data_IF_034177924950
#
_entry.id   IF_034177924950
#
_cell.length_a   1.000
_cell.length_b   1.000
_cell.length_c   1.000
_cell.angle_alpha   90.00
_cell.angle_beta   90.00
_cell.angle_gamma   90.00
#
_symmetry.space_group_name_H-M   'P 1'
#
loop_
_entity.id
_entity.type
_entity.pdbx_description
1 polymer ?
#
# COMPACT_ATOMS: atom_id res chain seq x y z
N UNK A 1 -9.09 9.80 -3.08
CA UNK A 1 -8.28 9.45 -1.79
C UNK A 1 -8.08 8.24 -1.66
N UNK A 2 -9.01 7.30 -2.21
CA UNK A 2 -8.32 5.74 -2.10
C UNK A 2 -7.01 5.39 -2.33
N UNK A 3 -6.05 5.99 -4.05
CA UNK A 3 -5.41 5.78 -4.49
C UNK A 3 -4.36 6.83 -3.27
N UNK A 4 -4.22 7.45 -2.71
CA UNK A 4 -3.32 8.26 -1.83
C UNK A 4 -3.46 7.32 -0.21
N UNK A 5 -4.09 6.98 0.31
CA UNK A 5 -4.88 6.05 1.13
C UNK A 5 -3.88 4.78 1.21
N UNK A 6 -3.77 4.30 -0.18
CA UNK A 6 -2.64 2.95 -1.02
C UNK A 6 -1.59 3.41 -0.78
N UNK A 7 -1.15 4.45 -0.81
CA UNK A 7 0.28 5.15 -1.41
C UNK A 7 0.77 5.12 0.30
N UNK A 8 0.40 5.85 0.67
CA UNK A 8 0.22 6.76 2.39
C UNK A 8 0.30 5.42 3.34
N UNK A 9 -0.26 4.02 3.17
CA UNK A 9 -0.21 2.83 4.15
C UNK A 9 0.40 1.62 3.61
N UNK A 10 0.25 1.90 2.71
CA UNK A 10 0.48 0.37 2.06
C UNK A 10 -0.82 -0.45 1.46
N UNK A 11 -1.80 0.24 2.14
CA UNK A 11 -2.94 -0.86 1.86
C UNK A 11 -3.39 -1.59 0.76
N UNK A 12 -4.16 -2.64 0.24
CA UNK A 12 -4.73 -2.72 -1.42
C UNK A 12 -5.57 -2.14 -1.07
N UNK A 13 -6.22 -1.73 -2.31
CA UNK A 13 -7.59 -1.01 -2.53
C UNK A 13 -8.81 -1.95 -1.54
N UNK A 14 -8.70 -2.93 -1.87
CA UNK A 14 -9.89 -3.88 -1.12
C UNK A 14 -10.18 -3.73 0.12
N UNK A 15 -9.19 -3.49 0.80
CA UNK A 15 -8.96 -3.16 2.55
C UNK A 15 -9.25 -1.90 2.50
N UNK A 16 -8.96 -0.63 2.19
CA UNK A 16 -9.40 0.45 1.77
C UNK A 16 -10.89 0.19 1.96
N UNK A 17 -11.55 0.04 0.89
CA UNK A 17 -12.95 -0.09 1.02
C UNK A 17 -13.35 -1.43 1.75
N UNK A 18 -12.98 -2.06 1.95
CA UNK A 18 -13.76 -3.18 3.05
C UNK A 18 -13.25 -3.49 4.31
N UNK A 19 -11.94 -3.86 4.29
CA UNK A 19 -11.47 -4.78 5.68
C UNK A 19 -11.03 -3.40 6.35
N UNK A 20 -10.08 -2.17 6.10
CA UNK A 20 -8.82 -2.14 6.75
C UNK A 20 -10.08 -0.99 7.92
N UNK A 21 -9.06 -1.34 8.97
CA UNK A 21 -9.36 -0.30 10.51
C UNK A 21 -7.92 0.20 10.65
N UNK A 22 -8.01 1.33 11.02
CA UNK A 22 -6.50 2.59 11.77
C UNK A 22 -7.11 2.69 12.89
N UNK A 23 -6.33 2.47 13.90
CA UNK A 23 -6.18 2.97 15.68
C UNK A 23 -5.02 3.47 15.34
N UNK A 24 -5.17 4.80 16.31
CA UNK A 24 -4.28 6.45 16.36
C UNK A 24 -3.47 5.23 17.18
N UNK A 25 -1.80 5.58 16.96
CA UNK A 25 -0.99 5.42 18.03
C UNK A 25 -0.13 6.65 17.89
N UNK A 26 0.79 7.22 17.09
CA UNK A 26 1.20 8.41 17.36
C UNK A 26 1.52 9.30 15.84
N UNK A 27 1.56 10.50 15.58
CA UNK A 27 1.48 10.96 14.61
C UNK A 27 2.09 10.29 13.15
N UNK A 28 2.51 9.29 13.30
CA UNK A 28 3.69 9.01 12.38
C UNK A 28 3.00 6.90 12.45
N UNK A 29 2.14 6.55 13.04
CA UNK A 29 1.61 5.07 13.34
C UNK A 29 0.69 4.85 13.48
N UNK A 30 0.23 3.73 12.69
CA UNK A 30 -1.11 3.75 13.47
C UNK A 30 -1.27 1.96 13.50
N UNK A 31 -2.38 1.21 14.51
CA UNK A 31 -2.32 -0.30 14.28
C UNK A 31 -3.70 -0.35 12.97
N UNK A 32 -2.74 -0.76 11.96
CA UNK A 32 -3.85 -1.63 11.31
C UNK A 32 -4.36 -3.05 11.23
N UNK A 33 -5.84 -2.91 11.48
CA UNK A 33 -6.42 -4.51 11.49
C UNK A 33 -7.28 -4.94 10.03
N UNK A 34 -7.51 -5.89 9.37
CA UNK A 34 -8.48 -6.29 8.27
C UNK A 34 -7.54 -6.81 7.13
N UNK A 35 -5.93 -7.20 7.66
CA UNK A 35 -5.42 -7.74 6.37
C UNK A 35 -6.31 -8.53 5.75
N UNK A 36 -6.15 -8.94 4.24
CA UNK A 36 -6.85 -9.83 3.26
C UNK A 36 -5.51 -10.91 2.85
N UNK A 37 -6.03 -11.83 2.42
CA UNK A 37 -5.19 -12.78 1.87
C UNK A 37 -4.10 -13.63 2.43
N UNK A 38 -4.59 -13.38 4.28
CA UNK A 38 -3.77 -14.16 5.07
C UNK A 38 -3.59 -15.89 4.72
N UNK A 39 -4.41 -16.59 4.04
CA UNK A 39 -4.21 -17.94 3.74
C UNK A 39 -3.40 -17.77 2.40
N UNK A 40 -3.85 -17.24 1.23
CA UNK A 40 -2.71 -17.32 0.31
C UNK A 40 -1.22 -16.68 0.47
N UNK A 41 -1.01 -15.73 1.31
CA UNK A 41 0.04 -15.18 1.85
C UNK A 41 1.07 -16.14 2.75
N UNK A 42 0.79 -17.27 2.59
CA UNK A 42 1.80 -18.28 3.59
C UNK A 42 1.04 -18.14 5.13
N UNK A 43 -0.29 -17.26 5.33
CA UNK A 43 -0.29 -17.65 7.03
C UNK A 43 -1.34 -18.48 6.96
N UNK A 44 -0.77 -19.40 7.55
CA UNK A 44 -1.35 -20.74 8.09
C UNK A 44 -2.59 -19.82 9.30
N UNK A 45 -3.69 -20.29 9.32
CA UNK A 45 -4.62 -19.13 10.16
C UNK A 45 -3.61 -18.98 11.69
N UNK A 46 -3.16 -19.71 11.95
CA UNK A 46 -2.19 -19.81 13.56
C UNK A 46 -1.66 -18.75 13.80
N UNK A 47 -0.68 -18.35 12.24
CA UNK A 47 0.17 -16.99 12.66
C UNK A 47 -0.56 -15.96 11.74
N UNK A 48 -1.43 -15.41 11.77
CA UNK A 48 -2.19 -14.16 10.96
C UNK A 48 -1.94 -13.02 12.00
N UNK A 49 -0.97 -12.11 11.46
CA UNK A 49 -1.38 -11.00 12.29
C UNK A 49 -2.96 -10.37 12.37
N UNK A 50 -3.06 -10.71 13.08
CA UNK A 50 -4.87 -9.82 13.01
C UNK A 50 -4.80 -8.37 13.04
N UNK A 51 -3.83 -8.27 13.94
CA UNK A 51 -3.24 -6.39 14.22
C UNK A 51 -1.89 -6.52 14.22
N UNK A 52 -1.45 -5.21 13.69
CA UNK A 52 0.14 -5.12 13.41
C UNK A 52 0.46 -3.63 13.28
N UNK A 53 1.33 -2.90 14.02
CA UNK A 53 1.65 -1.27 13.61
C UNK A 53 1.79 -1.61 12.68
N UNK A 54 1.60 -0.19 11.91
CA UNK A 54 2.46 0.11 10.27
C UNK A 54 3.07 1.58 10.37
N UNK A 55 3.69 1.86 9.80
CA UNK A 55 4.15 3.45 9.72
C UNK A 55 2.64 4.06 8.71
N UNK A 56 2.55 5.66 8.44
CA UNK A 56 1.92 6.00 7.59
C UNK A 56 2.70 7.47 7.40
N UNK A 57 2.73 7.91 5.53
CA UNK A 57 3.50 8.59 5.15
C UNK A 57 3.29 10.20 5.37
N UNK A 58 2.00 10.37 5.90
CA UNK A 58 1.61 11.65 6.86
C UNK A 58 0.68 11.52 7.76
N UNK A 59 0.53 12.64 8.76
CA UNK A 59 -0.35 12.97 9.99
C UNK A 59 -1.30 11.60 10.37
N UNK A 60 -0.83 10.88 11.26
CA UNK A 60 -2.22 9.24 11.42
C UNK A 60 -3.53 10.02 11.59
N UNK A 61 -3.97 11.15 11.88
CA UNK A 61 -5.55 11.65 12.13
C UNK A 61 -5.70 11.76 10.89
N UNK A 62 -4.90 11.73 9.19
CA UNK A 62 -5.91 12.24 8.53
C UNK A 62 -5.94 11.02 7.66
N UNK A 63 -4.95 10.15 8.36
CA UNK A 63 -5.36 8.77 7.52
C UNK A 63 -6.74 8.29 7.73
N UNK A 64 -6.72 8.26 9.19
CA UNK A 64 -8.54 7.71 9.56
C UNK A 64 -9.19 8.55 9.42
N UNK A 65 -9.40 9.85 8.73
CA UNK A 65 -10.58 10.86 8.39
C UNK A 65 -11.01 10.33 6.70
N UNK A 66 -9.50 10.31 6.22
CA UNK A 66 -9.61 9.89 5.30
C UNK A 66 -10.17 8.62 4.61
N UNK A 67 -9.86 7.54 5.50
CA UNK A 67 -10.67 6.27 5.07
C UNK A 67 -12.28 6.11 5.84
N UNK A 68 -12.48 6.75 6.72
CA UNK A 68 -14.00 7.42 6.97
C UNK A 68 -14.99 7.57 5.51
N UNK A 69 -13.90 8.96 5.06
CA UNK A 69 -14.38 9.87 3.75
C UNK A 69 -14.32 9.13 2.71
N UNK A 70 -13.46 8.16 2.51
CA UNK A 70 -13.66 7.22 0.93
C UNK A 70 -15.20 6.28 1.04
N UNK A 71 -14.95 5.48 2.54
CA UNK A 71 -15.99 4.55 2.53
C UNK A 71 -17.59 5.01 2.61
N UNK A 72 -17.75 6.51 3.52
CA UNK A 72 -18.94 6.97 3.31
C UNK A 72 -19.61 8.06 1.92
N UNK A 73 -18.67 7.94 1.05
CA UNK A 73 -18.81 8.31 -0.10
C UNK A 73 -18.70 6.57 -1.48
N UNK A 74 -18.30 5.96 -0.96
CA UNK A 74 -18.46 4.62 -2.00
C UNK A 74 -18.83 3.44 -0.75
N UNK A 75 -19.72 2.94 0.15
CA UNK A 75 -20.00 2.39 0.93
C UNK A 75 -20.00 0.77 0.62
N UNK A 76 -19.26 0.11 0.66
CA UNK A 76 -18.80 -1.63 -0.55
C UNK A 76 -18.70 -2.57 0.77
N UNK A 77 -18.58 -2.38 2.32
CA UNK A 77 -18.59 -3.17 3.48
C UNK A 77 -19.01 -4.32 2.91
N UNK A 78 -20.75 -4.31 3.02
CA UNK A 78 -21.76 -5.41 2.33
C UNK A 78 -21.00 -6.55 1.26
N UNK A 79 -19.81 -5.84 0.33
CA UNK A 79 -19.62 -6.82 -0.59
C UNK A 79 -18.30 -7.84 -0.54
N UNK A 80 -18.78 -8.59 -1.35
CA UNK A 80 -17.44 -9.49 -1.33
C UNK A 80 -16.34 -9.22 -1.68
N UNK A 81 -14.78 -9.50 -1.79
CA UNK A 81 -13.91 -9.02 -1.48
C UNK A 81 -13.81 -9.21 -3.60
N UNK A 82 -14.04 -10.26 -4.42
CA UNK A 82 -14.01 -9.73 -5.72
C UNK A 82 -15.08 -8.66 -6.45
N UNK A 83 -16.64 -8.33 -5.73
CA UNK A 83 -17.73 -7.19 -6.19
C UNK A 83 -16.44 -5.74 -6.09
N UNK A 84 -16.10 -5.89 -4.93
CA UNK A 84 -15.33 -4.50 -4.57
C UNK A 84 -14.39 -4.29 -5.69
N UNK A 85 -13.40 -5.54 -6.00
CA UNK A 85 -12.14 -5.17 -7.02
C UNK A 85 -12.74 -4.93 -8.29
N UNK A 86 -14.12 -5.56 -8.79
CA UNK A 86 -14.97 -5.47 -9.82
C UNK A 86 -15.56 -3.81 -9.71
N UNK A 87 -15.84 -3.55 -8.64
CA UNK A 87 -16.20 -1.92 -9.03
C UNK A 87 -15.46 -0.67 -8.51
N UNK A 88 -14.12 -0.98 -8.31
CA UNK A 88 -12.94 -0.41 -7.67
C UNK A 88 -11.81 0.03 -8.77
N UNK A 89 -10.91 -1.54 -8.94
CA UNK A 89 -10.24 -1.55 -9.79
C UNK A 89 -9.51 -0.75 -11.16
N UNK A 90 -10.35 -0.65 -11.92
CA UNK A 90 -10.70 0.54 -13.50
C UNK A 90 -10.23 1.97 -13.06
N UNK A 91 -11.50 2.37 -12.17
CA UNK A 91 -11.30 3.67 -11.42
C UNK A 91 -10.09 3.91 -10.58
N UNK A 92 -9.32 3.14 -9.66
CA UNK A 92 -8.05 3.47 -9.16
C UNK A 92 -6.73 3.14 -10.14
N UNK A 93 -6.92 2.54 -11.06
CA UNK A 93 -6.00 2.53 -12.31
C UNK A 93 -5.71 3.43 -13.18
N UNK A 94 -7.32 3.69 -13.53
CA UNK A 94 -7.35 5.39 -14.14
C UNK A 94 -7.00 6.02 -13.16
N UNK A 95 -6.91 6.31 -11.76
CA UNK A 95 -6.54 7.34 -11.10
C UNK A 95 -4.98 7.15 -10.79
N UNK A 96 -4.45 6.24 -10.68
CA UNK A 96 -3.18 6.13 -10.99
C UNK A 96 -2.19 6.43 -12.02
N UNK A 97 -2.72 6.23 -13.21
CA UNK A 97 -3.02 6.65 -14.53
C UNK A 97 -2.58 8.10 -14.98
N UNK A 98 -3.45 8.37 -14.40
CA UNK A 98 -3.62 10.26 -14.57
C UNK A 98 -2.86 10.82 -13.49
N UNK A 99 -2.93 10.59 -12.37
CA UNK A 99 -2.38 11.43 -11.07
C UNK A 99 -0.67 10.78 -11.03
N UNK A 100 -0.50 9.60 -11.04
CA UNK A 100 1.05 9.65 -10.72
C UNK A 100 1.78 9.53 -12.03
N UNK A 101 1.62 8.21 -12.69
CA UNK A 101 2.13 8.91 -14.39
C UNK A 101 2.36 9.98 -14.70
N UNK A 102 1.26 10.37 -15.43
CA UNK A 102 1.17 12.27 -15.38
C UNK A 102 2.32 12.96 -14.61
N UNK A 103 2.50 13.02 -12.92
CA UNK A 103 3.52 13.39 -12.41
C UNK A 103 4.87 13.01 -12.68
N UNK A 104 5.37 11.73 -13.12
CA UNK A 104 6.58 11.45 -13.46
C UNK A 104 6.54 11.58 -14.67
N UNK A 105 5.79 11.59 -15.57
CA UNK A 105 6.04 12.15 -16.37
C UNK A 105 6.49 13.49 -17.46
N UNK A 106 5.50 14.28 -16.23
CA UNK A 106 6.17 15.85 -15.94
C UNK A 106 7.04 16.24 -15.24
N UNK A 107 7.96 14.96 -14.65
CA UNK A 107 9.45 15.15 -13.40
C UNK A 107 10.56 14.68 -14.33
N UNK A 108 10.32 13.96 -15.35
CA UNK A 108 11.33 12.95 -15.97
C UNK A 108 11.49 13.81 -17.93
N UNK A 109 10.29 14.54 -17.80
CA UNK A 109 10.28 15.18 -19.18
C UNK A 109 10.24 14.02 -19.84
N UNK A 110 9.54 12.56 -20.38
CA UNK A 110 9.68 11.55 -20.80
C UNK A 110 8.45 10.44 -20.94
N UNK A 111 7.89 10.25 -21.39
CA UNK A 111 6.81 9.43 -21.13
C UNK A 111 7.54 8.09 -20.15
N UNK A 112 6.14 7.64 -19.72
CA UNK A 112 6.76 6.15 -18.69
C UNK A 112 6.77 4.90 -19.76
N UNK A 113 5.86 5.12 -20.48
CA UNK A 113 5.88 4.07 -21.14
C UNK A 113 7.56 3.55 -22.62
N UNK A 114 8.18 4.52 -21.98
CA UNK A 114 9.27 4.45 -22.88
C UNK A 114 10.33 4.08 -21.80
N UNK A 115 10.14 3.87 -20.82
CA UNK A 115 11.27 3.19 -19.99
C UNK A 115 11.30 2.04 -19.82
N UNK A 116 12.17 1.22 -20.03
CA UNK A 116 12.42 -0.04 -20.81
C UNK A 116 11.71 -1.23 -19.76
N UNK A 117 12.16 -0.67 -18.49
CA UNK A 117 12.04 -1.38 -16.91
C UNK A 117 10.38 -1.23 -16.17
N UNK A 118 9.73 0.01 -16.44
CA UNK A 118 8.71 0.80 -15.97
C UNK A 118 7.39 0.92 -16.96
N UNK A 119 6.92 -0.08 -17.88
CA UNK A 119 6.22 -0.08 -18.46
C UNK A 119 4.75 0.39 -17.54
N UNK A 120 4.16 1.41 -17.24
CA UNK A 120 3.07 1.93 -16.35
C UNK A 120 2.89 1.83 -15.00
N UNK A 121 3.23 2.17 -14.19
CA UNK A 121 2.60 1.91 -13.21
C UNK A 121 1.06 1.88 -12.74
N UNK A 122 0.63 0.71 -11.94
CA UNK A 122 -0.20 -0.03 -11.55
C UNK A 122 -0.62 0.84 -10.47
N UNK A 123 -1.81 0.42 -9.62
CA UNK A 123 -2.22 -0.03 -8.40
C UNK A 123 -1.57 -0.72 -7.52
N UNK A 124 -0.86 -1.79 -7.52
CA UNK A 124 -0.14 -2.86 -6.91
C UNK A 124 1.55 -1.55 -6.91
N UNK A 125 1.74 -0.73 -7.79
CA UNK A 125 3.19 0.29 -7.55
C UNK A 125 3.02 0.91 -6.52
N UNK A 126 1.88 1.56 -5.98
CA UNK A 126 1.49 2.21 -4.85
C UNK A 126 2.44 1.59 -3.84
N UNK A 127 1.96 0.36 -3.64
CA UNK A 127 2.35 -0.27 -2.31
C UNK A 127 3.80 -0.70 -2.07
N UNK A 128 4.67 -0.91 -3.60
CA UNK A 128 5.95 -0.73 -3.24
C UNK A 128 6.30 0.76 -2.89
N UNK A 129 5.87 1.70 -3.75
CA UNK A 129 6.39 2.80 -3.38
C UNK A 129 6.21 3.09 -1.96
N UNK A 130 5.23 2.79 -1.35
CA UNK A 130 4.99 3.08 0.42
C UNK A 130 5.89 2.02 0.54
N UNK A 131 6.16 0.83 0.67
CA UNK A 131 7.54 0.29 1.01
C UNK A 131 8.76 0.90 1.21
N UNK A 132 9.28 1.41 0.09
CA UNK A 132 10.27 2.17 0.23
C UNK A 132 10.55 3.46 0.72
N UNK A 133 9.63 4.20 0.63
CA UNK A 133 9.47 5.65 1.25
C UNK A 133 9.56 5.00 3.05
N UNK A 134 8.42 4.54 3.65
CA UNK A 134 8.31 3.85 4.34
C UNK A 134 9.64 3.24 5.21
N UNK A 135 10.54 2.46 4.57
CA UNK A 135 11.46 1.75 5.16
C UNK A 135 12.73 3.09 4.74
N UNK A 136 12.89 3.88 4.17
CA UNK A 136 14.06 4.78 4.52
C UNK A 136 13.65 5.90 5.84
N UNK A 137 12.22 6.26 5.89
CA UNK A 137 11.93 7.18 6.81
C UNK A 137 11.90 6.36 8.55
N UNK A 138 11.19 5.14 8.40
CA UNK A 138 11.25 4.48 9.95
C UNK A 138 11.98 2.98 9.91
N UNK A 139 12.78 2.90 9.39
CA UNK A 139 13.37 1.22 9.50
C UNK A 139 14.67 1.61 9.77
N UNK A 140 14.89 1.31 10.67
CA UNK A 140 16.50 1.20 11.39
C UNK A 140 17.16 0.10 10.38
N UNK A 141 18.59 -0.09 9.97
CA UNK A 141 19.17 -0.78 9.59
C UNK A 141 19.10 -2.27 9.88
N UNK A 142 18.91 -2.16 11.20
CA UNK A 142 19.02 -3.52 11.98
C UNK A 142 17.71 -4.80 10.87
N UNK A 143 16.49 -3.83 10.42
CA UNK A 143 15.55 -4.70 9.98
C UNK A 143 15.34 -4.20 8.96
N UNK A 144 16.06 -3.67 8.09
CA UNK A 144 15.54 -3.64 6.68
C UNK A 144 15.00 -4.64 5.17
N UNK A 145 15.81 -6.24 5.91
CA UNK A 145 15.61 -7.42 5.31
C UNK A 145 13.98 -7.77 5.94
N UNK A 146 13.42 -7.46 6.66
CA UNK A 146 11.83 -7.89 7.30
C UNK A 146 10.98 -6.50 7.51
N UNK A 147 11.64 -5.54 6.91
CA UNK A 147 10.06 -4.25 7.15
C UNK A 147 9.43 -4.50 5.74
N UNK A 148 9.86 -4.79 4.61
CA UNK A 148 8.28 -4.98 3.58
C UNK A 148 7.87 -6.40 4.29
N UNK A 149 8.01 -7.48 5.12
CA UNK A 149 7.04 -8.23 5.38
C UNK A 149 6.28 -7.86 6.38
N UNK A 150 6.94 -7.31 7.32
CA UNK A 150 6.49 -6.80 8.61
C UNK A 150 5.26 -5.58 8.00
N UNK A 151 5.55 -4.45 7.70
CA UNK A 151 4.17 -3.86 7.52
C UNK A 151 3.58 -3.93 6.16
N UNK A 152 3.85 -4.79 5.86
CA UNK A 152 2.89 -5.67 4.56
C UNK A 152 2.11 -6.54 4.71
N UNK A 153 2.24 -6.95 6.19
CA UNK A 153 1.42 -8.57 6.76
C UNK A 153 1.69 -9.40 6.25
N UNK A 154 2.72 -9.63 6.08
CA UNK A 154 3.33 -11.32 4.24
C UNK A 154 3.81 -12.63 5.80
N UNK A 155 3.16 -13.83 6.17
CA UNK A 155 3.76 -14.40 6.93
C UNK A 155 5.53 -14.69 6.23
N UNK A 156 5.65 -15.01 5.11
CA UNK A 156 7.20 -15.54 4.71
C UNK A 156 7.87 -13.95 3.70
N UNK A 157 9.20 -14.15 4.00
CA UNK A 157 9.95 -12.69 3.27
C UNK A 157 9.55 -13.02 1.41
N UNK A 158 9.62 -13.78 1.23
CA UNK A 158 9.42 -14.43 -0.82
C UNK A 158 8.36 -14.06 -1.08
N UNK A 159 7.01 -13.50 -0.23
CA UNK A 159 6.34 -12.74 -0.64
C UNK A 159 6.28 -10.98 -0.65
N UNK A 160 7.02 -10.71 -0.14
CA UNK A 160 7.82 -9.22 0.10
C UNK A 160 8.21 -9.10 -1.28
N UNK A 161 9.25 -10.06 -1.60
CA UNK A 161 10.15 -9.61 -2.48
C UNK A 161 9.83 -8.91 -4.07
N UNK A 162 8.35 -9.21 -4.30
CA UNK A 162 7.54 -8.76 -5.50
C UNK A 162 7.43 -7.21 -5.26
N UNK A 163 8.04 -6.85 -4.09
CA UNK A 163 7.65 -5.42 -3.55
C UNK A 163 9.21 -4.35 -3.62
N UNK A 164 10.07 -5.14 -3.63
CA UNK A 164 11.69 -4.87 -4.26
C UNK A 164 11.60 -4.32 -5.29
N UNK A 165 11.10 -4.48 -6.32
CA UNK A 165 11.62 -4.24 -8.00
C UNK A 165 11.42 -2.79 -8.27
N UNK A 166 10.81 -2.54 -7.22
CA UNK A 166 10.67 -0.27 -7.18
C UNK A 166 11.54 0.41 -6.07
N UNK A 167 12.29 -0.78 -5.77
CA UNK A 167 13.80 0.01 -4.93
C UNK A 167 14.79 0.53 -5.24
N UNK A 168 15.05 1.88 -5.56
CA UNK A 168 16.26 1.99 -5.78
C UNK A 168 17.32 1.36 -4.34
N UNK A 169 18.68 1.09 -4.98
CA UNK A 169 19.57 0.18 -4.47
C UNK A 169 19.83 0.93 -2.93
N UNK A 170 19.67 0.36 -2.09
CA UNK A 170 20.05 0.87 -0.53
C UNK A 170 21.02 1.50 -0.31
N UNK A 171 22.45 1.77 -1.09
CA UNK A 171 23.61 1.59 -1.23
C UNK A 171 24.33 2.80 -1.67
N UNK A 172 23.08 3.66 -2.27
CA UNK A 172 23.56 4.72 -3.67
C UNK A 172 23.10 6.10 -2.24
N UNK A 173 24.17 6.27 -1.81
CA UNK A 173 24.32 7.78 -0.92
C UNK A 173 24.61 8.92 -1.69
#
# INVERSE_FOLDING_TARGET
IATGLMLLTGRRSTEIFKSANFDYVDESHVIFTGQLKNTRCGVAVHNARDSFVIPVLVNANRIVTALNKVRSMKPLSDKSENEVNSLTGSAINKAVKRNLNGHIKRAINQSIDSLVDFNHLEAKALRSIYVHIAQRKHAPLSVLNTFATDVLGHATKQTAENYMQYMLNPLEK
#
